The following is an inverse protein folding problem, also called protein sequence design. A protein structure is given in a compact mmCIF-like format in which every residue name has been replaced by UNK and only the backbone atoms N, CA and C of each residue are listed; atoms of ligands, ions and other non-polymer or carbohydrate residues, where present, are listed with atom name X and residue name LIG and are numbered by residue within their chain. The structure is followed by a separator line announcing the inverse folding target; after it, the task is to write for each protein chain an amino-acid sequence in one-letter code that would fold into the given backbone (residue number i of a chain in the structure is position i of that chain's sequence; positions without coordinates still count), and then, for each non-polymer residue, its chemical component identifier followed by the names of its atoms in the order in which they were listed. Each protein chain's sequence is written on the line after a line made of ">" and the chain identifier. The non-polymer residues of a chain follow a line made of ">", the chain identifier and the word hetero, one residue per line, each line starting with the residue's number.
data_IF_039673211384
#
_entry.id   IF_039673211384
#
_cell.length_a   1.000
_cell.length_b   1.000
_cell.length_c   1.000
_cell.angle_alpha   90.00
_cell.angle_beta   90.00
_cell.angle_gamma   90.00
#
_symmetry.space_group_name_H-M   'P 1'
#
loop_
_entity.id
_entity.type
_entity.pdbx_description
1 polymer ?
#
# COMPACT_ATOMS: atom_id res chain seq x y z
N UNK A 1 1.82 38.19 -9.36
CA UNK A 1 2.67 36.89 -8.78
C UNK A 1 1.50 36.64 -7.55
N UNK A 2 0.38 35.58 -8.19
CA UNK A 2 -0.38 34.73 -7.22
C UNK A 2 0.86 34.31 -6.48
N UNK A 3 0.61 34.52 -4.73
CA UNK A 3 1.37 33.89 -3.55
C UNK A 3 1.37 32.37 -3.68
N UNK A 4 1.80 31.53 -4.35
CA UNK A 4 1.66 30.18 -3.80
C UNK A 4 1.86 30.03 -2.24
N UNK A 5 0.79 29.25 -1.70
CA UNK A 5 0.82 28.71 -0.48
C UNK A 5 2.15 28.36 -0.58
N UNK A 6 2.73 28.14 0.68
CA UNK A 6 3.91 28.14 1.59
C UNK A 6 3.83 26.31 2.47
N UNK A 7 3.07 25.86 1.84
CA UNK A 7 2.59 24.64 2.38
C UNK A 7 3.58 23.37 1.17
N UNK A 8 4.14 22.87 2.24
CA UNK A 8 5.16 21.30 1.79
C UNK A 8 5.05 20.67 0.81
N UNK A 9 5.56 21.71 -0.17
CA UNK A 9 5.23 20.71 -1.49
C UNK A 9 6.28 19.96 -2.44
N UNK A 10 5.74 18.71 -2.25
CA UNK A 10 5.83 17.54 -2.96
C UNK A 10 7.72 17.26 -3.75
N UNK A 11 7.80 16.19 -2.89
CA UNK A 11 9.35 16.12 -3.84
C UNK A 11 9.10 14.45 -3.66
N UNK A 12 8.86 14.07 -2.07
CA UNK A 12 8.77 12.41 -2.11
C UNK A 12 7.44 12.08 -1.67
N UNK A 13 6.43 12.24 -2.02
CA UNK A 13 5.16 11.83 -1.76
C UNK A 13 4.65 11.01 -2.65
N UNK A 14 5.10 11.65 -4.07
CA UNK A 14 4.47 10.87 -5.21
C UNK A 14 5.87 10.64 -6.15
N UNK A 15 6.11 10.29 -6.88
CA UNK A 15 7.17 9.93 -8.30
C UNK A 15 7.67 11.06 -8.25
N UNK A 16 7.30 11.97 -7.96
CA UNK A 16 7.54 13.10 -7.95
C UNK A 16 9.09 13.59 -8.38
N UNK A 17 10.25 12.82 -7.95
CA UNK A 17 11.59 12.80 -8.19
C UNK A 17 11.53 12.59 -9.82
N UNK A 18 10.41 11.85 -10.52
CA UNK A 18 10.45 12.08 -11.88
C UNK A 18 10.49 13.79 -12.85
N UNK A 19 10.19 14.39 -11.66
CA UNK A 19 10.62 15.83 -12.09
C UNK A 19 11.87 16.38 -12.19
N UNK A 20 12.86 15.54 -11.69
CA UNK A 20 14.19 15.82 -12.03
C UNK A 20 14.57 15.69 -12.98
N UNK A 21 14.20 14.47 -13.56
CA UNK A 21 14.66 14.44 -15.36
C UNK A 21 14.15 14.56 -16.06
N UNK A 22 12.71 14.86 -15.71
CA UNK A 22 11.35 15.44 -17.11
C UNK A 22 10.68 16.53 -16.87
N UNK A 23 9.80 16.96 -18.15
CA UNK A 23 9.36 17.88 -17.97
C UNK A 23 7.95 17.58 -17.09
N UNK A 24 7.52 18.28 -16.39
CA UNK A 24 6.23 18.36 -15.11
C UNK A 24 5.29 17.35 -15.66
N UNK A 25 4.65 17.47 -17.08
CA UNK A 25 3.82 16.97 -17.86
C UNK A 25 3.84 15.92 -18.01
N UNK A 26 5.32 15.24 -18.80
CA UNK A 26 5.93 13.60 -18.70
C UNK A 26 5.80 12.85 -17.41
N UNK A 27 6.34 13.73 -16.34
CA UNK A 27 6.11 13.01 -14.95
C UNK A 27 5.24 12.58 -14.35
N UNK A 28 4.01 13.50 -14.55
CA UNK A 28 2.90 13.04 -13.86
C UNK A 28 2.12 12.24 -14.97
N UNK A 29 2.52 11.90 -16.31
CA UNK A 29 1.71 10.90 -17.43
C UNK A 29 2.23 9.48 -16.98
N UNK A 30 4.04 9.46 -17.12
CA UNK A 30 5.04 8.40 -16.25
C UNK A 30 4.18 7.95 -15.55
N UNK A 31 3.97 8.80 -14.14
CA UNK A 31 3.74 8.26 -12.81
C UNK A 31 2.11 7.43 -12.56
N UNK A 32 1.14 8.15 -13.35
CA UNK A 32 0.22 7.61 -13.65
C UNK A 32 -0.03 5.84 -13.90
N UNK A 33 1.04 5.88 -15.25
CA UNK A 33 1.59 4.80 -16.15
C UNK A 33 2.12 3.64 -14.91
N UNK A 34 3.29 4.35 -14.23
CA UNK A 34 3.76 3.87 -13.06
C UNK A 34 2.94 3.04 -12.07
N UNK A 35 1.97 4.02 -11.93
CA UNK A 35 1.17 3.59 -10.63
C UNK A 35 0.22 2.21 -11.13
N UNK A 36 -0.30 2.11 -12.56
CA UNK A 36 -1.40 1.44 -12.79
C UNK A 36 -0.50 0.04 -12.70
N UNK A 37 0.84 -0.03 -13.50
CA UNK A 37 1.91 -0.76 -13.65
C UNK A 37 1.85 -1.69 -12.50
N UNK A 38 2.68 -0.83 -11.29
CA UNK A 38 2.36 -1.49 -10.22
C UNK A 38 1.42 -2.25 -9.23
N UNK A 39 -0.03 -1.51 -9.46
CA UNK A 39 -0.66 -2.35 -8.83
C UNK A 39 -1.31 -3.51 -9.43
N UNK A 40 -1.24 -3.42 -10.91
CA UNK A 40 -1.05 -4.97 -11.72
C UNK A 40 -0.09 -5.93 -10.88
N UNK A 41 1.42 -5.19 -11.02
CA UNK A 41 2.25 -6.21 -10.76
C UNK A 41 2.02 -6.87 -8.85
N UNK A 42 1.73 -6.14 -8.38
CA UNK A 42 1.47 -6.65 -6.69
C UNK A 42 0.37 -7.56 -6.66
N UNK A 43 -0.42 -7.24 -7.55
CA UNK A 43 -1.60 -8.11 -7.50
C UNK A 43 -1.53 -8.92 -7.96
N UNK A 44 -0.54 -9.10 -9.25
CA UNK A 44 -0.08 -10.61 -9.81
C UNK A 44 0.66 -11.44 -8.62
N UNK A 45 1.62 -10.88 -7.97
CA UNK A 45 2.84 -11.34 -6.93
C UNK A 45 1.84 -12.01 -5.71
N UNK A 46 0.73 -11.08 -5.31
CA UNK A 46 -0.67 -11.39 -4.17
C UNK A 46 -1.16 -12.85 -4.87
N UNK A 47 -1.49 -13.03 -6.27
CA UNK A 47 -2.35 -14.07 -6.62
C UNK A 47 -1.60 -15.24 -6.58
N UNK A 48 -0.29 -15.10 -7.22
CA UNK A 48 0.59 -16.47 -7.36
C UNK A 48 1.13 -17.02 -6.24
N UNK A 49 0.79 -16.14 -5.31
CA UNK A 49 1.46 -16.62 -3.60
C UNK A 49 0.05 -17.51 -3.25
N UNK A 50 -1.15 -16.45 -3.41
CA UNK A 50 -2.53 -17.07 -2.84
C UNK A 50 -2.95 -18.43 -3.99
N UNK A 51 -2.96 -18.46 -5.14
CA UNK A 51 -3.32 -19.51 -6.04
C UNK A 51 -2.63 -20.65 -6.57
N UNK A 52 -1.38 -20.33 -6.58
CA UNK A 52 -0.05 -20.97 -7.22
C UNK A 52 -0.41 -21.45 -8.61
N UNK A 53 -1.09 -20.51 -9.42
CA UNK A 53 -1.50 -20.96 -11.07
C UNK A 53 -1.20 -19.77 -11.65
N UNK A 54 0.06 -19.12 -12.46
CA UNK A 54 0.29 -18.13 -12.86
C UNK A 54 -0.53 -17.09 -14.03
N UNK A 55 -1.11 -18.49 -14.52
CA UNK A 55 -2.35 -17.67 -15.63
C UNK A 55 -4.05 -17.18 -14.92
N UNK A 56 -4.08 -17.38 -14.01
CA UNK A 56 -5.25 -16.88 -13.15
C UNK A 56 -4.88 -15.62 -12.46
N UNK A 57 -3.76 -15.87 -11.96
CA UNK A 57 -2.34 -14.80 -11.66
C UNK A 57 -2.51 -13.15 -12.54
N UNK A 58 -2.14 -13.69 -13.73
CA UNK A 58 -1.95 -12.80 -14.77
C UNK A 58 -3.75 -12.52 -14.77
N UNK A 59 -4.32 -13.23 -14.71
CA UNK A 59 -6.12 -12.41 -15.06
C UNK A 59 -6.46 -11.47 -14.44
N UNK A 60 -6.27 -11.94 -12.84
CA UNK A 60 -6.40 -10.83 -11.78
C UNK A 60 -5.91 -9.62 -11.69
N UNK A 61 -4.45 -9.34 -11.95
CA UNK A 61 -3.44 -8.89 -12.31
C UNK A 61 -3.93 -7.68 -13.08
N UNK A 62 -4.61 -8.03 -14.46
CA UNK A 62 -5.13 -7.78 -15.51
C UNK A 62 -6.55 -7.22 -15.50
N UNK A 63 -7.47 -7.00 -14.42
CA UNK A 63 -8.65 -7.10 -13.67
C UNK A 63 -7.97 -6.05 -12.78
N UNK A 64 -7.57 -6.09 -11.68
CA UNK A 64 -6.93 -5.38 -11.35
C UNK A 64 -6.27 -4.03 -11.76
N UNK A 65 -5.56 -4.06 -12.43
CA UNK A 65 -5.12 -2.37 -12.88
C UNK A 65 -5.93 -1.81 -14.09
N UNK A 66 -6.87 -2.67 -14.50
CA UNK A 66 -8.07 -1.87 -15.35
C UNK A 66 -9.12 -2.15 -14.74
N UNK A 67 -9.35 -1.85 -13.54
CA UNK A 67 -11.01 -1.78 -12.84
C UNK A 67 -11.69 -0.28 -12.89
N UNK A 68 -12.73 -0.40 -12.95
CA UNK A 68 -13.46 0.99 -12.73
C UNK A 68 -12.84 1.96 -11.50
N UNK A 69 -12.69 1.64 -10.68
CA UNK A 69 -11.88 2.12 -9.64
C UNK A 69 -10.88 3.05 -10.29
N UNK A 70 -9.93 2.54 -10.42
CA UNK A 70 -8.68 3.04 -10.72
C UNK A 70 -8.80 3.94 -12.67
N UNK A 71 -9.65 3.74 -13.05
CA UNK A 71 -10.12 4.71 -13.85
C UNK A 71 -10.72 5.64 -13.47
N UNK A 72 -11.72 5.50 -12.68
CA UNK A 72 -12.08 6.86 -12.11
C UNK A 72 -11.00 7.49 -11.73
N UNK A 73 -10.43 7.49 -10.45
CA UNK A 73 -9.44 7.84 -10.19
C UNK A 73 -8.10 8.61 -11.09
N UNK A 74 -7.88 8.10 -12.23
CA UNK A 74 -6.96 8.65 -13.50
C UNK A 74 -7.90 9.77 -14.02
N UNK A 75 -8.92 9.16 -14.33
CA UNK A 75 -10.40 10.82 -15.34
C UNK A 75 -10.02 11.98 -14.00
N UNK A 76 -9.90 11.25 -12.79
CA UNK A 76 -10.51 12.69 -11.67
C UNK A 76 -9.11 13.14 -11.08
N UNK A 77 -8.21 12.53 -11.50
CA UNK A 77 -6.50 13.45 -11.24
C UNK A 77 -6.19 12.83 -10.03
N UNK A 78 -7.01 12.22 -9.59
CA UNK A 78 -6.74 11.62 -7.84
C UNK A 78 -5.08 10.85 -7.74
N UNK A 79 -4.11 11.26 -8.32
CA UNK A 79 -2.59 10.56 -8.16
C UNK A 79 -2.72 10.11 -6.90
N UNK A 80 -2.83 10.48 -5.72
CA UNK A 80 -2.77 10.35 -4.24
C UNK A 80 -3.14 9.01 -4.16
N UNK A 81 -4.31 8.80 -4.44
CA UNK A 81 -5.09 7.39 -3.89
C UNK A 81 -5.23 6.40 -5.23
N UNK A 82 -4.51 6.56 -6.46
CA UNK A 82 -4.17 5.81 -7.23
C UNK A 82 -2.77 5.03 -6.79
N UNK A 83 -1.60 5.85 -5.81
CA UNK A 83 -0.76 4.99 -5.50
C UNK A 83 -0.76 4.64 -4.45
N UNK A 84 -1.36 5.06 -3.37
CA UNK A 84 -1.74 4.56 -2.31
C UNK A 84 -2.76 2.80 -2.28
N UNK A 85 -3.69 3.19 -3.55
CA UNK A 85 -4.17 2.04 -4.02
C UNK A 85 -3.33 0.31 -5.05
N UNK A 86 -2.63 1.02 -5.64
CA UNK A 86 -1.49 0.29 -6.24
C UNK A 86 -0.58 -0.59 -5.23
N UNK A 87 -0.31 -0.11 -3.99
CA UNK A 87 0.23 -0.91 -2.99
C UNK A 87 -0.59 -1.75 -2.56
N UNK A 88 -1.97 -1.73 -1.98
CA UNK A 88 -2.57 -2.35 -1.69
C UNK A 88 -2.95 -3.97 -1.61
N UNK A 89 -2.54 -4.55 -2.64
CA UNK A 89 -1.89 -6.18 -2.88
C UNK A 89 -0.62 -6.19 -2.62
N UNK A 90 -0.07 -5.60 -2.22
CA UNK A 90 1.38 -6.07 -1.68
C UNK A 90 1.43 -5.71 0.51
N UNK A 91 0.57 -4.64 0.41
CA UNK A 91 0.20 -4.92 2.15
C UNK A 91 -0.62 -6.01 2.47
N UNK A 92 -1.55 -6.29 1.59
CA UNK A 92 -2.41 -7.80 1.22
C UNK A 92 -1.60 -8.95 1.64
N UNK A 93 -0.19 -9.13 0.95
CA UNK A 93 0.64 -10.03 1.04
C UNK A 93 1.14 -10.13 2.09
N UNK A 94 1.81 -9.05 2.29
CA UNK A 94 2.52 -8.94 3.90
C UNK A 94 1.73 -9.22 5.08
N UNK A 95 0.64 -8.97 5.23
CA UNK A 95 -0.51 -9.38 6.38
C UNK A 95 -0.61 -11.08 6.23
N UNK A 96 -0.92 -11.62 4.82
CA UNK A 96 -0.88 -13.03 5.18
C UNK A 96 0.46 -13.64 5.64
N UNK A 97 1.47 -13.12 4.71
CA UNK A 97 2.95 -13.39 5.34
C UNK A 97 2.84 -13.41 6.60
N UNK A 98 3.22 -12.58 7.41
CA UNK A 98 2.75 -12.14 8.49
C UNK A 98 2.40 -13.38 9.81
N UNK A 99 1.25 -13.17 9.44
CA UNK A 99 0.93 -14.18 10.08
C UNK A 99 0.70 -15.56 9.82
N UNK A 100 1.51 -16.24 8.55
CA UNK A 100 0.99 -17.84 8.30
C UNK A 100 2.68 -17.86 8.51
N UNK A 101 3.72 -17.39 8.42
CA UNK A 101 5.20 -17.93 8.20
C UNK A 101 6.36 -17.38 10.20
N UNK A 102 6.86 -18.25 10.51
CA UNK A 102 7.71 -18.66 10.85
C UNK A 102 8.44 -16.90 11.59
N UNK A 103 8.99 -16.32 10.14
CA UNK A 103 9.48 -14.80 10.06
C UNK A 103 8.33 -13.66 10.34
N UNK A 104 7.53 -13.69 11.28
CA UNK A 104 6.84 -13.14 11.23
C UNK A 104 7.08 -11.71 11.51
N UNK A 105 8.55 -11.49 12.59
CA UNK A 105 9.11 -9.72 12.94
C UNK A 105 9.32 -9.05 11.65
N UNK A 106 10.00 -10.10 10.80
CA UNK A 106 10.81 -9.15 9.34
C UNK A 106 9.31 -8.69 8.45
N UNK A 107 8.12 -9.53 8.40
CA UNK A 107 6.79 -9.25 7.87
C UNK A 107 6.13 -8.21 8.31
N UNK A 108 6.35 -8.22 9.85
CA UNK A 108 5.79 -7.00 10.57
C UNK A 108 6.73 -5.68 10.46
N UNK A 109 7.94 -5.37 10.03
CA UNK A 109 8.78 -4.42 9.67
C UNK A 109 8.66 -4.01 8.24
N UNK A 110 8.52 -4.99 7.22
CA UNK A 110 8.05 -4.17 5.74
C UNK A 110 6.86 -4.00 5.84
N UNK A 111 5.58 -5.17 6.87
CA UNK A 111 4.33 -4.28 6.51
C UNK A 111 4.05 -2.96 7.14
N UNK A 112 4.94 -1.84 8.22
CA UNK A 112 4.77 -1.06 8.72
C UNK A 112 5.34 -0.09 7.78
N UNK A 113 6.55 -0.68 6.88
CA UNK A 113 6.90 0.48 5.84
C UNK A 113 6.31 0.56 4.71
N UNK A 114 5.57 -0.29 4.70
CA UNK A 114 4.75 -0.46 3.57
C UNK A 114 3.03 0.25 4.00
N UNK A 115 2.82 0.75 5.21
CA UNK A 115 1.45 1.40 5.66
C UNK A 115 2.37 2.58 5.52
N UNK A 116 3.67 2.83 6.10
CA UNK A 116 3.95 4.39 6.35
C UNK A 116 3.92 5.25 4.98
N UNK A 117 4.64 4.28 3.98
CA UNK A 117 4.35 4.69 2.63
C UNK A 117 3.29 5.36 2.34
N UNK A 118 2.21 4.40 2.64
CA UNK A 118 0.65 4.27 1.86
C UNK A 118 0.20 6.03 2.98
N UNK A 119 0.34 5.61 3.67
CA UNK A 119 0.04 7.23 4.85
C UNK A 119 0.90 8.32 3.97
N UNK A 120 1.89 8.14 3.88
CA UNK A 120 2.60 9.49 3.21
C UNK A 120 2.59 9.94 2.21
N UNK A 121 1.97 9.41 1.24
CA UNK A 121 1.71 9.11 0.08
C UNK A 121 -0.08 10.12 0.30
N UNK A 122 -0.51 10.39 1.39
CA UNK A 122 -1.54 11.71 1.68
C UNK A 122 -2.67 10.94 0.94
N UNK A 123 -3.39 9.49 0.56
CA UNK A 123 -4.65 8.99 -0.43
C UNK A 123 -5.85 9.57 0.42
N UNK A 124 -6.85 9.79 -0.55
CA UNK A 124 -8.21 9.35 -0.03
C UNK A 124 -8.59 8.91 1.32
N UNK A 125 -9.18 9.50 2.17
CA UNK A 125 -9.29 8.72 3.72
C UNK A 125 -9.89 7.73 3.19
N UNK A 126 -10.65 7.26 2.21
CA UNK A 126 -11.33 5.77 1.69
C UNK A 126 -10.17 4.92 1.62
N UNK A 127 -9.04 4.80 0.68
CA UNK A 127 -8.43 4.17 0.44
C UNK A 127 -7.90 3.67 1.33
N UNK A 128 -7.32 4.22 2.74
CA UNK A 128 -6.69 3.86 4.32
C UNK A 128 -7.66 3.05 4.96
N UNK A 129 -8.42 3.17 5.05
CA UNK A 129 -9.85 2.71 5.73
C UNK A 129 -11.16 1.57 4.97
N UNK A 130 -10.46 1.32 3.82
CA UNK A 130 -10.68 0.08 3.33
C UNK A 130 -9.47 -0.92 3.23
N UNK A 131 -8.13 -0.38 3.39
CA UNK A 131 -6.75 -1.54 3.59
C UNK A 131 -6.56 -1.57 5.24
N UNK A 132 -7.00 -0.94 6.55
CA UNK A 132 -7.35 -1.52 7.49
C UNK A 132 -8.71 -2.33 8.01
N UNK A 133 -9.67 -2.23 6.36
CA UNK A 133 -11.06 -2.89 6.78
C UNK A 133 -10.17 -4.36 6.54
N UNK A 134 -9.66 -4.35 5.38
CA UNK A 134 -9.16 -5.78 5.25
C UNK A 134 -8.36 -6.50 5.68
N UNK A 135 -7.30 -5.51 6.60
CA UNK A 135 -6.38 -5.83 7.91
C UNK A 135 -6.91 -6.77 8.92
N UNK A 136 -8.00 -6.07 9.36
CA UNK A 136 -8.82 -6.16 10.14
C UNK A 136 -9.75 -7.29 10.07
N UNK A 137 -10.30 -7.52 9.33
CA UNK A 137 -11.23 -8.90 8.72
C UNK A 137 -9.96 -10.05 8.55
N UNK A 138 -8.70 -10.08 7.97
CA UNK A 138 -7.75 -10.87 8.15
C UNK A 138 -7.91 -11.51 9.68
N UNK A 139 -7.39 -10.08 10.35
CA UNK A 139 -7.00 -10.35 11.74
C UNK A 139 -7.88 -11.23 12.32
N UNK A 140 -9.58 -10.84 12.62
CA UNK A 140 -10.48 -11.22 12.73
C UNK A 140 -10.54 -13.09 11.87
N UNK A 141 -10.53 -13.36 11.26
CA UNK A 141 -10.55 -14.76 10.56
C UNK A 141 -9.12 -15.49 11.31
N UNK A 142 -8.59 -14.84 11.57
CA UNK A 142 -7.03 -15.58 11.64
C UNK A 142 -7.27 -15.73 13.51
N UNK A 143 -7.65 -15.12 13.94
CA UNK A 143 -7.86 -15.35 15.24
C UNK A 143 -8.82 -16.76 15.29
N UNK A 144 -9.71 -17.09 14.41
CA UNK A 144 -10.80 -17.90 14.77
C UNK A 144 -9.82 -19.14 14.59
N UNK A 145 -9.86 -19.93 15.44
CA UNK A 145 -9.26 -21.50 15.33
C UNK A 145 -8.28 -21.74 16.47
N UNK A 146 -7.64 -22.75 16.37
CA UNK A 146 -7.21 -23.69 17.80
C UNK A 146 -5.67 -22.93 18.20
N UNK A 147 -4.81 -23.08 19.55
CA UNK A 147 -4.47 -21.66 19.82
C UNK A 147 -4.92 -20.35 20.31
N UNK A 148 -5.87 -19.97 20.61
CA UNK A 148 -6.17 -18.43 20.47
C UNK A 148 -5.84 -17.92 21.22
N UNK A 149 -5.23 -18.03 22.20
CA UNK A 149 -4.34 -16.94 23.47
C UNK A 149 -2.64 -16.97 22.22
N UNK A 150 -2.22 -17.80 21.89
CA UNK A 150 -1.23 -17.84 21.21
C UNK A 150 -0.84 -16.82 19.79
N UNK A 151 -2.37 -17.08 19.05
CA UNK A 151 -2.48 -15.84 18.21
C UNK A 151 -2.86 -14.89 18.41
N UNK A 152 -3.28 -14.32 19.63
CA UNK A 152 -3.75 -13.05 19.98
C UNK A 152 -2.36 -12.56 20.83
N UNK A 153 -1.68 -13.06 21.37
CA UNK A 153 -0.17 -12.51 21.65
C UNK A 153 0.99 -12.38 20.37
N UNK A 154 0.54 -13.22 19.07
CA UNK A 154 1.45 -12.67 18.09
C UNK A 154 0.22 -11.45 17.32
N UNK A 155 -0.01 -11.50 17.12
CA UNK A 155 -1.19 -10.08 16.60
C UNK A 155 -0.88 -8.89 17.84
N UNK A 156 -1.08 -8.97 18.80
CA UNK A 156 -0.33 -7.70 19.61
C UNK A 156 0.78 -7.14 19.51
N UNK A 157 1.79 -8.79 19.13
CA UNK A 157 3.50 -8.10 19.29
C UNK A 157 3.06 -7.29 17.92
N UNK A 158 2.97 -8.27 16.69
CA UNK A 158 2.95 -7.75 15.44
C UNK A 158 2.52 -6.26 15.40
N UNK A 159 1.75 -6.20 15.31
CA UNK A 159 0.59 -4.94 15.96
C UNK A 159 1.43 -3.58 16.82
N UNK A 160 1.82 -3.98 17.81
CA UNK A 160 3.04 -3.28 18.62
C UNK A 160 3.95 -2.44 17.62
N UNK A 161 4.91 -3.82 16.93
CA UNK A 161 6.18 -3.20 16.37
C UNK A 161 5.56 -2.30 14.95
N UNK A 162 4.38 -2.82 14.19
CA UNK A 162 3.88 -1.83 13.25
C UNK A 162 3.61 -0.66 13.36
N UNK A 163 2.84 -0.31 14.74
CA UNK A 163 2.92 0.90 15.09
C UNK A 163 3.76 1.59 15.51
N UNK A 164 4.93 1.37 16.20
CA UNK A 164 6.27 1.41 16.83
C UNK A 164 6.66 2.32 15.07
N UNK A 165 6.80 1.07 14.46
CA UNK A 165 7.62 1.74 13.42
C UNK A 165 7.08 2.23 12.67
N UNK A 166 5.75 2.34 12.15
CA UNK A 166 4.52 3.66 11.52
C UNK A 166 5.15 4.40 12.22
N UNK A 167 4.71 5.17 13.26
CA UNK A 167 5.00 6.20 13.82
C UNK A 167 5.91 7.06 13.57
N UNK A 168 7.27 6.24 13.99
CA UNK A 168 9.07 6.58 14.08
C UNK A 168 8.64 6.97 12.78
N UNK A 169 8.19 6.25 11.42
CA UNK A 169 8.58 7.05 10.17
C UNK A 169 7.71 7.91 9.86
N UNK A 170 6.16 7.98 9.97
CA UNK A 170 5.43 9.06 10.04
C UNK A 170 6.34 10.38 10.70
N UNK A 171 6.71 10.27 11.86
CA UNK A 171 7.05 11.26 12.52
C UNK A 171 8.39 12.23 12.30
N UNK A 172 9.50 11.10 11.35
CA UNK A 172 10.34 11.05 10.55
C UNK A 172 9.95 11.58 9.11
N UNK A 173 9.83 11.45 8.71
CA UNK A 173 8.74 11.73 7.67
C UNK A 173 8.15 13.22 7.49
N UNK A 174 7.59 13.86 8.45
CA UNK A 174 6.92 14.81 8.42
C UNK A 174 7.97 16.10 8.61
N UNK A 175 8.92 15.35 9.22
CA UNK A 175 10.10 16.64 9.55
C UNK A 175 11.40 16.75 8.12
N UNK A 176 10.93 15.95 7.23
CA UNK A 176 11.48 16.57 5.74
C UNK A 176 10.72 17.25 4.95
#
# INVERSE_FOLDING_TARGET
>A
MPDFPKGNFLWLDSLAFLVLFFSPVVALKLNYIIDVFLAGLFMYILMVYLIKKPKFAFISSLIYMLNGYMMMMFRDGWMTSMNAYAFMPLILLFIIKLFKSKDWIKYSVILAVLFAIQMRVGPDLKVFLWTGLMFFVYLVVYLVGKNFLNRLLKVFFAGFIVLVILFGLATFLSRL
#
